data_IF_798378385082
#
_entry.id   IF_798378385082
#
_cell.length_a   1.000
_cell.length_b   1.000
_cell.length_c   1.000
_cell.angle_alpha   90.00
_cell.angle_beta   90.00
_cell.angle_gamma   90.00
#
_symmetry.space_group_name_H-M   'P 1'
#
loop_
_entity.id
_entity.type
_entity.pdbx_description
1 polymer ?
#
# COMPACT_ATOMS: atom_id res chain seq x y z
N UNK A 1 16.47 8.74 15.84
CA UNK A 1 18.16 9.02 16.58
C UNK A 1 18.73 8.51 15.87
N UNK A 2 18.65 7.13 15.08
CA UNK A 2 19.90 6.85 14.13
C UNK A 2 20.58 7.47 13.11
N UNK A 3 19.65 8.33 12.86
CA UNK A 3 20.56 8.97 11.68
C UNK A 3 21.19 10.88 12.42
N UNK A 4 20.84 10.90 14.20
CA UNK A 4 21.99 11.55 14.72
C UNK A 4 22.79 10.74 15.02
N UNK A 5 23.04 9.35 15.23
CA UNK A 5 24.22 8.65 15.58
C UNK A 5 25.03 8.63 14.86
N UNK A 6 24.57 8.27 13.25
CA UNK A 6 24.88 8.27 12.25
C UNK A 6 26.11 9.30 11.45
N UNK A 7 25.28 10.47 11.96
CA UNK A 7 26.01 12.23 11.78
C UNK A 7 27.04 12.01 12.87
N UNK A 8 26.85 11.53 14.36
CA UNK A 8 27.96 12.06 15.47
C UNK A 8 29.27 11.05 14.49
N UNK A 9 28.68 9.88 14.19
CA UNK A 9 30.11 8.99 13.96
C UNK A 9 30.85 9.42 13.01
N UNK A 10 30.51 10.08 11.72
CA UNK A 10 30.76 10.86 10.48
C UNK A 10 31.63 11.63 11.22
N UNK A 11 31.04 12.76 12.07
CA UNK A 11 31.96 13.87 12.73
C UNK A 11 32.68 13.81 13.25
N UNK A 12 33.04 12.66 13.95
CA UNK A 12 33.76 12.43 14.59
C UNK A 12 35.18 11.82 14.16
N UNK A 13 34.76 11.04 12.70
CA UNK A 13 35.97 10.58 11.45
C UNK A 13 36.37 11.46 10.62
N UNK A 14 35.78 12.49 10.36
CA UNK A 14 35.85 14.04 9.91
C UNK A 14 34.92 15.03 10.25
N UNK A 15 35.61 15.68 10.82
CA UNK A 15 34.16 17.37 11.55
C UNK A 15 34.04 17.81 9.79
N UNK A 16 32.64 18.07 9.96
CA UNK A 16 31.94 18.99 8.82
C UNK A 16 32.84 20.70 8.84
N UNK A 17 32.96 20.87 7.71
CA UNK A 17 33.27 22.50 7.22
C UNK A 17 32.39 23.32 7.01
N UNK A 18 30.89 22.94 6.98
CA UNK A 18 30.12 24.14 6.37
C UNK A 18 28.74 23.15 6.65
N UNK A 19 27.74 24.03 6.61
CA UNK A 19 26.03 23.31 6.42
C UNK A 19 25.74 22.75 5.00
N UNK A 20 26.33 22.57 4.17
CA UNK A 20 26.20 22.15 3.52
C UNK A 20 26.88 20.61 3.18
N UNK A 21 27.60 20.57 3.42
CA UNK A 21 28.51 19.36 4.00
C UNK A 21 27.83 18.56 4.57
N UNK A 22 26.99 19.13 6.05
CA UNK A 22 25.78 18.45 6.71
C UNK A 22 25.02 17.28 6.00
N UNK A 23 24.32 18.69 5.04
CA UNK A 23 23.08 18.51 4.49
C UNK A 23 23.56 17.54 3.06
N UNK A 24 24.49 17.34 2.55
CA UNK A 24 25.17 16.13 1.77
C UNK A 24 25.29 14.99 2.79
N UNK A 25 25.92 14.78 3.83
CA UNK A 25 25.54 13.77 4.39
C UNK A 25 24.11 13.02 4.73
N UNK A 26 23.44 13.91 5.39
CA UNK A 26 22.08 13.87 5.98
C UNK A 26 21.50 13.18 4.86
N UNK A 27 21.60 13.82 3.41
CA UNK A 27 20.78 13.34 2.14
C UNK A 27 21.32 12.13 1.59
N UNK A 28 22.58 11.71 1.86
CA UNK A 28 23.05 10.19 1.73
C UNK A 28 22.63 9.13 2.88
N UNK A 29 22.55 9.52 4.18
CA UNK A 29 21.40 8.78 5.00
C UNK A 29 20.42 8.53 4.86
N UNK A 30 19.93 9.38 4.56
CA UNK A 30 18.23 9.62 4.41
C UNK A 30 17.76 8.52 3.42
N UNK A 31 18.48 8.48 2.45
CA UNK A 31 18.50 7.85 1.00
C UNK A 31 18.79 6.46 1.25
N UNK A 32 20.00 6.33 1.57
CA UNK A 32 20.40 5.23 2.04
C UNK A 32 19.06 4.27 3.14
N UNK A 33 18.77 4.78 3.84
CA UNK A 33 17.51 4.07 4.64
C UNK A 33 16.13 4.01 3.58
N UNK A 34 16.07 4.57 2.90
CA UNK A 34 14.95 4.69 1.58
C UNK A 34 15.11 3.88 0.98
N UNK A 35 16.50 3.36 -0.12
CA UNK A 35 17.00 2.75 -0.89
C UNK A 35 16.57 0.92 -0.18
N UNK A 36 16.42 0.95 1.14
CA UNK A 36 16.17 -0.41 1.88
C UNK A 36 14.65 -0.79 1.81
N UNK A 37 13.91 -0.03 1.26
CA UNK A 37 12.62 0.00 0.87
C UNK A 37 12.52 -1.03 -0.46
N UNK A 38 13.54 -0.69 -1.03
CA UNK A 38 13.41 -1.66 -2.59
C UNK A 38 12.21 -0.97 -3.50
N UNK A 39 12.20 -0.04 -4.06
CA UNK A 39 11.12 0.56 -5.13
C UNK A 39 11.03 -0.51 -6.18
N UNK A 40 9.86 -0.92 -6.35
CA UNK A 40 9.63 -1.78 -7.39
C UNK A 40 8.74 -1.40 -8.38
N UNK A 41 8.56 -1.81 -9.59
CA UNK A 41 7.52 -1.70 -10.47
C UNK A 41 6.56 -2.75 -10.57
N UNK A 42 5.39 -2.22 -9.73
CA UNK A 42 4.37 -3.31 -9.42
C UNK A 42 3.82 -3.55 -10.59
N UNK A 43 3.24 -2.84 -11.68
CA UNK A 43 2.69 -3.08 -12.34
C UNK A 43 3.41 -4.13 -13.70
N UNK A 44 4.79 -3.65 -13.39
CA UNK A 44 5.23 -5.03 -14.29
C UNK A 44 5.63 -6.37 -13.50
N UNK A 45 5.58 -6.42 -12.22
CA UNK A 45 5.76 -7.44 -11.30
C UNK A 45 4.52 -8.27 -11.79
N UNK A 46 3.09 -7.53 -11.51
CA UNK A 46 2.02 -8.10 -11.69
C UNK A 46 1.84 -8.28 -13.54
N UNK A 47 2.38 -8.11 -14.21
CA UNK A 47 2.92 -8.49 -15.62
C UNK A 47 3.25 -9.70 -15.72
N UNK A 48 4.68 -9.83 -14.86
CA UNK A 48 5.59 -11.04 -14.94
C UNK A 48 5.17 -12.24 -14.27
N UNK A 49 3.86 -11.88 -13.33
CA UNK A 49 3.67 -13.17 -12.49
C UNK A 49 2.28 -13.93 -13.11
N UNK A 50 1.66 -12.91 -13.66
CA UNK A 50 0.34 -13.04 -14.37
C UNK A 50 1.06 -14.77 -15.89
N UNK A 51 2.18 -14.42 -15.77
CA UNK A 51 2.40 -15.61 -17.20
C UNK A 51 2.90 -16.86 -16.30
N UNK A 52 2.81 -17.15 -14.62
CA UNK A 52 3.01 -18.38 -14.14
C UNK A 52 1.75 -18.46 -13.30
N UNK A 53 0.43 -17.91 -13.07
CA UNK A 53 -0.37 -17.76 -12.52
C UNK A 53 -1.67 -16.83 -12.89
N UNK A 54 -2.64 -17.08 -13.18
CA UNK A 54 -3.69 -16.31 -13.61
C UNK A 54 -4.98 -17.03 -12.55
N UNK A 55 -5.68 -15.98 -12.17
CA UNK A 55 -5.42 -14.51 -11.58
C UNK A 55 -4.27 -14.51 -10.56
N UNK A 56 -3.98 -12.95 -10.37
CA UNK A 56 -2.82 -12.92 -9.43
C UNK A 56 -3.78 -12.22 -8.50
N UNK A 57 -3.72 -12.35 -7.18
CA UNK A 57 -4.31 -11.65 -6.34
C UNK A 57 -3.46 -10.85 -5.32
N UNK A 58 -4.05 -9.81 -5.17
CA UNK A 58 -3.91 -8.49 -3.68
C UNK A 58 -4.53 -8.23 -3.42
N UNK A 59 -4.07 -8.24 -1.98
CA UNK A 59 -5.11 -8.22 -0.83
C UNK A 59 -4.77 -7.07 -0.03
N UNK A 60 -5.65 -5.86 -0.12
CA UNK A 60 -5.10 -4.90 0.40
C UNK A 60 -5.97 -4.67 1.92
N UNK A 61 -5.07 -4.07 2.70
CA UNK A 61 -4.56 -3.76 4.53
C UNK A 61 -5.02 -2.53 4.15
N UNK A 62 -5.03 -2.00 6.07
CA UNK A 62 -5.00 -0.53 6.21
C UNK A 62 -6.15 -0.41 6.90
N UNK A 63 -6.08 0.71 7.48
CA UNK A 63 -7.44 1.22 8.50
C UNK A 63 -8.66 1.97 7.84
N UNK A 64 -9.01 2.17 8.26
CA UNK A 64 -10.80 3.01 7.83
C UNK A 64 -10.04 4.88 7.73
N UNK A 65 -10.45 5.22 6.42
CA UNK A 65 -10.26 6.42 6.02
C UNK A 65 -8.87 6.64 5.53
N UNK A 66 -8.20 5.82 5.51
CA UNK A 66 -6.48 6.15 4.76
C UNK A 66 -6.22 5.92 3.30
N UNK A 67 -7.64 5.63 2.51
CA UNK A 67 -7.59 5.77 1.28
C UNK A 67 -7.54 4.60 0.89
N UNK A 68 -7.90 3.43 0.90
CA UNK A 68 -7.57 2.04 0.81
C UNK A 68 -8.44 1.78 -0.67
N UNK A 69 -9.53 2.09 -0.65
CA UNK A 69 -10.80 1.68 -1.75
C UNK A 69 -10.23 2.90 -3.11
N UNK A 70 -9.89 3.91 -2.24
CA UNK A 70 -9.56 4.79 -3.33
C UNK A 70 -8.29 4.40 -3.82
N UNK A 71 -7.17 3.85 -3.38
CA UNK A 71 -5.85 3.77 -3.68
C UNK A 71 -6.35 2.24 -4.92
N UNK A 72 -7.10 1.06 -4.47
CA UNK A 72 -7.65 0.17 -5.23
C UNK A 72 -7.80 0.73 -6.85
N UNK A 73 -8.64 1.44 -6.22
CA UNK A 73 -9.19 1.96 -7.85
C UNK A 73 -8.50 2.74 -8.82
N UNK A 74 -7.12 3.32 -8.38
CA UNK A 74 -5.96 4.40 -9.00
C UNK A 74 -5.22 2.72 -9.72
N UNK A 75 -5.16 1.69 -9.01
CA UNK A 75 -3.92 0.73 -8.79
C UNK A 75 -4.96 -0.09 -10.01
N UNK A 76 -6.47 0.17 -10.05
CA UNK A 76 -6.87 -1.15 -10.80
C UNK A 76 -6.98 -0.07 -12.50
N UNK A 77 -7.42 1.10 -12.37
CA UNK A 77 -6.98 1.78 -13.69
C UNK A 77 -5.73 2.20 -13.95
N UNK A 78 -4.30 1.98 -13.43
CA UNK A 78 -3.45 1.52 -13.78
C UNK A 78 -3.26 0.82 -14.79
N UNK A 79 -3.77 -0.50 -14.07
CA UNK A 79 -3.53 -1.74 -15.00
C UNK A 79 -4.54 -2.30 -15.94
N UNK A 80 -5.63 -1.26 -15.93
CA UNK A 80 -6.82 -1.39 -16.84
C UNK A 80 -5.64 -0.86 -18.81
N UNK A 81 -5.17 0.19 -17.96
CA UNK A 81 -5.01 1.32 -18.91
C UNK A 81 -2.90 -0.15 -19.58
N UNK A 82 -2.30 -0.58 -18.38
CA UNK A 82 -1.67 -1.37 -19.53
C UNK A 82 -2.51 -2.57 -19.86
N UNK A 83 -3.43 -2.70 -20.38
CA UNK A 83 -4.19 -3.89 -20.93
C UNK A 83 -4.55 -5.12 -19.99
N UNK A 84 -4.37 -4.70 -19.08
CA UNK A 84 -4.21 -6.32 -17.59
C UNK A 84 -6.18 -6.48 -17.77
N UNK A 85 -6.62 -7.56 -17.45
CA UNK A 85 -8.40 -7.75 -17.36
C UNK A 85 -8.51 -7.79 -15.78
N UNK A 86 -8.73 -6.56 -15.02
CA UNK A 86 -9.09 -6.34 -13.75
C UNK A 86 -10.52 -6.65 -13.10
N UNK A 87 -10.41 -7.65 -11.94
CA UNK A 87 -11.77 -7.72 -11.47
C UNK A 87 -11.91 -7.54 -9.49
N UNK A 88 -12.87 -6.20 -9.29
CA UNK A 88 -12.71 -5.84 -8.13
C UNK A 88 -13.28 -6.84 -6.86
N UNK A 89 -12.46 -6.82 -5.75
CA UNK A 89 -13.31 -7.72 -4.36
C UNK A 89 -14.30 -6.77 -3.85
N UNK A 90 -15.58 -6.53 -3.41
CA UNK A 90 -15.97 -5.72 -1.80
C UNK A 90 -16.07 -6.41 -0.77
N UNK A 91 -14.83 -6.86 -0.34
CA UNK A 91 -14.81 -7.53 0.90
C UNK A 91 -14.68 -6.95 2.41
N UNK A 92 -14.82 -5.62 2.14
CA UNK A 92 -15.32 -4.69 3.28
C UNK A 92 -17.05 -4.97 3.33
N UNK A 93 -17.17 -5.93 3.97
CA UNK A 93 -18.92 -6.03 4.14
C UNK A 93 -19.64 -5.35 5.15
N UNK A 94 -18.65 -4.94 5.78
CA UNK A 94 -19.45 -4.17 7.19
C UNK A 94 -19.93 -3.04 6.57
N UNK A 95 -19.43 -2.29 5.94
CA UNK A 95 -19.45 -0.61 5.76
C UNK A 95 -20.53 -1.01 3.83
N UNK A 96 -21.61 0.12 4.39
CA UNK A 96 -22.42 -0.26 3.22
C UNK A 96 -21.92 0.95 2.64
N UNK A 97 -21.35 2.05 2.70
CA UNK A 97 -20.61 3.16 1.80
C UNK A 97 -19.24 2.50 1.10
N UNK A 98 -18.70 1.89 2.22
CA UNK A 98 -17.25 0.98 1.40
C UNK A 98 -17.71 0.37 -0.10
N UNK A 99 -18.86 -0.55 0.06
CA UNK A 99 -19.17 -1.48 -1.04
C UNK A 99 -19.78 -0.43 -2.06
N UNK A 100 -20.53 0.50 -1.57
CA UNK A 100 -21.32 1.46 -2.86
C UNK A 100 -19.96 2.67 -3.06
N UNK A 101 -19.09 2.66 -2.68
CA UNK A 101 -17.68 3.50 -3.60
C UNK A 101 -16.81 2.67 -4.28
N UNK A 102 -16.36 1.05 -3.73
CA UNK A 102 -16.05 0.44 -4.91
C UNK A 102 -16.64 0.01 -6.22
N UNK A 103 -17.94 0.15 -5.63
CA UNK A 103 -19.02 -0.31 -7.25
C UNK A 103 -18.83 1.13 -8.12
N UNK A 104 -19.16 2.41 -7.49
CA UNK A 104 -19.29 3.71 -8.00
C UNK A 104 -17.61 3.78 -8.76
N UNK A 105 -16.26 3.35 -8.32
CA UNK A 105 -14.98 3.17 -8.88
C UNK A 105 -15.25 1.88 -10.56
N UNK A 106 -14.93 0.94 -10.08
CA UNK A 106 -15.85 0.06 -10.99
C UNK A 106 -16.78 0.37 -11.92
N UNK A 107 -17.88 0.91 -12.03
CA UNK A 107 -18.22 1.33 -12.73
C UNK A 107 -17.74 2.49 -13.55
N UNK A 108 -17.65 3.38 -13.31
CA UNK A 108 -16.06 4.48 -13.60
C UNK A 108 -15.15 3.89 -14.54
N UNK A 109 -14.76 2.72 -14.00
CA UNK A 109 -13.59 2.21 -15.06
C UNK A 109 -13.97 0.91 -15.46
N UNK A 110 -15.29 0.72 -15.98
CA UNK A 110 -15.66 -0.20 -17.04
C UNK A 110 -14.83 -1.68 -16.27
N UNK A 111 -15.01 -1.22 -14.96
CA UNK A 111 -14.21 -2.49 -14.26
C UNK A 111 -15.64 -3.78 -13.71
N UNK A 112 -15.74 -5.14 -13.66
CA UNK A 112 -16.53 -5.95 -12.76
C UNK A 112 -15.99 -5.97 -11.75
N UNK A 113 -17.41 -6.18 -10.39
CA UNK A 113 -16.88 -6.36 -9.04
C UNK A 113 -17.92 -7.16 -8.52
N UNK A 114 -16.93 -8.09 -7.89
CA UNK A 114 -17.89 -9.14 -7.09
C UNK A 114 -18.66 -8.31 -5.83
N UNK A 115 -19.18 -8.80 -5.00
CA UNK A 115 -20.11 -8.01 -3.72
C UNK A 115 -20.93 -9.37 -3.18
N UNK A 116 -21.33 -9.28 -1.71
CA UNK A 116 -22.26 -10.03 -1.66
C UNK A 116 -23.63 -9.00 -0.75
N UNK A 117 -24.35 -9.34 0.10
CA UNK A 117 -25.39 -8.70 0.92
C UNK A 117 -24.25 -7.62 1.94
N UNK A 118 -24.44 -6.79 2.85
CA UNK A 118 -24.61 -6.40 3.76
C UNK A 118 -24.03 -7.00 4.63
N UNK A 119 -23.17 -7.48 5.35
CA UNK A 119 -22.68 -8.26 6.63
C UNK A 119 -22.65 -10.12 6.22
N UNK A 120 -22.23 -10.11 4.71
CA UNK A 120 -21.90 -11.14 3.98
C UNK A 120 -20.31 -11.68 4.68
N UNK A 121 -20.04 -12.90 4.70
CA UNK A 121 -18.59 -13.08 4.99
C UNK A 121 -17.47 -12.54 4.26
N UNK A 122 -16.87 -11.85 4.46
CA UNK A 122 -15.70 -11.07 3.81
C UNK A 122 -14.93 -12.25 2.73
N UNK A 123 -14.61 -13.20 3.31
CA UNK A 123 -14.03 -14.27 3.07
C UNK A 123 -14.67 -15.12 1.94
N UNK A 124 -15.76 -15.33 2.17
CA UNK A 124 -16.77 -15.62 0.86
C UNK A 124 -16.73 -14.83 -0.73
N UNK A 125 -16.90 -13.47 0.04
CA UNK A 125 -16.50 -12.29 -1.29
C UNK A 125 -15.57 -12.87 -2.20
N UNK A 126 -14.02 -12.42 -1.11
CA UNK A 126 -12.71 -12.85 -2.01
C UNK A 126 -12.85 -14.20 -2.53
N UNK A 127 -13.23 -15.57 -2.16
CA UNK A 127 -13.20 -16.40 -2.60
C UNK A 127 -13.95 -16.50 -3.98
N UNK A 128 -14.93 -15.81 -3.85
CA UNK A 128 -16.16 -15.88 -5.19
C UNK A 128 -15.30 -15.19 -6.18
N UNK A 129 -14.98 -14.12 -6.01
CA UNK A 129 -13.91 -13.08 -6.75
C UNK A 129 -12.65 -14.58 -7.75
N UNK A 130 -12.38 -14.63 -6.73
CA UNK A 130 -11.06 -15.26 -7.25
C UNK A 130 -11.69 -16.50 -8.41
N UNK A 131 -12.55 -16.88 -7.89
CA UNK A 131 -13.55 -17.94 -8.72
C UNK A 131 -13.77 -17.66 -9.62
N UNK A 132 -14.57 -16.32 -9.84
CA UNK A 132 -15.16 -15.68 -11.01
C UNK A 132 -13.85 -15.26 -11.95
N UNK A 133 -12.78 -15.00 -11.32
CA UNK A 133 -11.72 -14.68 -12.16
C UNK A 133 -10.96 -15.72 -12.79
N UNK A 134 -11.06 -16.72 -12.24
CA UNK A 134 -10.11 -18.21 -12.71
C UNK A 134 -11.35 -18.25 -13.90
N UNK A 135 -12.65 -18.58 -14.03
CA UNK A 135 -13.57 -19.16 -14.79
C UNK A 135 -13.58 -17.91 -16.31
N UNK A 136 -13.56 -16.48 -16.00
CA UNK A 136 -13.44 -15.55 -17.11
C UNK A 136 -12.18 -15.04 -17.66
N UNK A 137 -10.82 -15.61 -16.90
CA UNK A 137 -9.83 -15.36 -17.44
C UNK A 137 -9.20 -13.97 -17.62
N UNK A 138 -9.73 -13.43 -16.24
CA UNK A 138 -9.34 -12.37 -15.64
C UNK A 138 -7.50 -12.24 -14.99
N UNK A 139 -7.09 -11.51 -15.26
CA UNK A 139 -5.42 -11.18 -14.97
C UNK A 139 -4.84 -11.02 -13.53
N UNK A 140 -5.45 -10.09 -13.16
CA UNK A 140 -5.38 -9.53 -11.56
C UNK A 140 -6.99 -9.15 -10.69
N UNK A 141 -6.79 -9.94 -9.65
CA UNK A 141 -7.77 -9.46 -8.62
C UNK A 141 -7.25 -8.60 -7.09
N UNK A 142 -8.45 -7.55 -7.12
CA UNK A 142 -7.98 -6.66 -6.18
C UNK A 142 -9.06 -7.31 -5.02
N UNK A 143 -8.72 -6.74 -3.78
CA UNK A 143 -9.32 -7.30 -2.51
C UNK A 143 -9.65 -6.15 -1.48
N UNK A 144 -10.75 -5.70 -1.52
CA UNK A 144 -10.83 -4.63 -0.70
C UNK A 144 -11.38 -4.95 0.74
N UNK A 145 -10.71 -5.35 1.54
CA UNK A 145 -10.84 -5.62 3.41
C UNK A 145 -11.74 -4.16 4.13
N UNK A 146 -12.00 -4.59 5.29
CA UNK A 146 -12.65 -4.11 6.12
C UNK A 146 -10.80 -3.61 6.59
N UNK A 147 -11.38 -2.03 7.85
CA UNK A 147 -10.21 -1.28 7.87
C UNK A 147 -10.57 -0.79 9.35
N UNK A 148 -11.50 -1.98 10.51
CA UNK A 148 -11.63 -0.97 11.58
C UNK A 148 -10.16 -0.77 12.66
N UNK A 149 -9.76 0.48 13.17
CA UNK A 149 -8.93 0.20 14.44
C UNK A 149 -9.34 0.25 15.79
N UNK A 150 -9.30 -0.06 16.46
CA UNK A 150 -8.37 -0.44 18.17
C UNK A 150 -8.44 -1.89 18.15
N UNK A 151 -7.14 -2.64 18.47
CA UNK A 151 -7.06 -3.74 18.91
C UNK A 151 -8.77 -5.25 18.90
N UNK A 152 -8.58 -4.91 17.07
CA UNK A 152 -9.97 -5.91 16.84
C UNK A 152 -9.45 -6.94 16.43
N UNK A 153 -9.27 -7.70 17.73
CA UNK A 153 -9.30 -9.30 17.29
C UNK A 153 -10.20 -9.70 16.19
N UNK A 154 -11.27 -9.68 16.27
CA UNK A 154 -12.11 -9.93 14.98
C UNK A 154 -11.79 -9.66 13.50
N UNK A 155 -11.75 -8.19 13.85
CA UNK A 155 -10.73 -7.89 12.26
C UNK A 155 -9.66 -8.89 12.19
N UNK A 156 -8.83 -8.84 12.80
CA UNK A 156 -7.40 -9.91 12.23
C UNK A 156 -7.83 -11.31 12.31
N UNK A 157 -8.79 -12.04 13.00
CA UNK A 157 -8.77 -12.98 12.51
C UNK A 157 -10.09 -13.19 11.40
N UNK A 158 -10.46 -12.11 11.30
CA UNK A 158 -11.50 -11.71 9.80
C UNK A 158 -10.73 -11.90 8.37
N UNK A 159 -9.37 -10.86 8.95
CA UNK A 159 -8.34 -10.46 7.80
C UNK A 159 -7.65 -12.28 7.67
N UNK A 160 -6.97 -12.54 8.52
CA UNK A 160 -6.54 -14.39 8.64
C UNK A 160 -7.67 -15.51 7.67
N UNK A 161 -8.83 -15.12 7.75
CA UNK A 161 -9.54 -15.61 7.56
C UNK A 161 -9.34 -15.82 5.83
N UNK A 162 -9.34 -14.56 5.23
CA UNK A 162 -9.54 -14.01 3.77
C UNK A 162 -8.00 -14.26 3.43
N UNK A 163 -6.72 -14.14 4.20
CA UNK A 163 -5.82 -14.86 3.62
C UNK A 163 -5.62 -16.24 3.43
N UNK A 164 -6.21 -16.95 4.03
CA UNK A 164 -6.10 -18.65 4.31
C UNK A 164 -7.03 -18.86 3.23
N UNK A 165 -8.35 -18.58 3.00
CA UNK A 165 -8.76 -18.91 1.87
C UNK A 165 -8.37 -18.27 0.30
N UNK A 166 -7.46 -17.21 0.13
CA UNK A 166 -7.21 -16.45 -1.03
C UNK A 166 -6.17 -17.01 -0.98
N UNK A 167 -4.96 -17.48 -0.76
CA UNK A 167 -3.69 -17.37 -0.24
C UNK A 167 -3.29 -16.74 -1.40
N UNK A 168 -3.23 -15.04 -1.05
CA UNK A 168 -2.71 -13.57 -1.76
C UNK A 168 -1.18 -14.24 -2.40
N UNK A 169 -1.01 -13.54 -3.51
CA UNK A 169 -0.02 -13.15 -3.94
C UNK A 169 1.29 -11.69 -3.27
N UNK A 170 0.20 -11.00 -2.86
CA UNK A 170 0.35 -9.92 -2.77
C UNK A 170 -0.63 -9.44 -1.34
N UNK A 171 0.14 -8.82 -0.04
CA UNK A 171 -1.03 -8.48 0.68
C UNK A 171 -0.12 -6.65 1.22
N UNK A 172 -0.44 -6.02 0.54
CA UNK A 172 -0.64 -4.20 0.37
C UNK A 172 -1.35 -3.60 1.45
N UNK A 173 -0.40 -2.91 2.13
CA UNK A 173 -1.21 -2.11 3.16
C UNK A 173 -0.84 -0.78 2.84
N UNK A 174 -1.94 -0.11 3.29
CA UNK A 174 -2.30 1.24 2.60
C UNK A 174 -2.35 2.03 3.86
N UNK A 175 -0.96 3.29 3.98
CA UNK A 175 -0.87 3.87 5.30
C UNK A 175 -1.50 5.34 4.84
N UNK A 176 -2.14 5.85 5.90
CA UNK A 176 -2.01 7.81 5.42
C UNK A 176 -0.65 8.80 6.25
N UNK A 177 -0.12 9.24 5.03
CA UNK A 177 0.87 10.07 5.46
C UNK A 177 0.63 11.10 6.52
N UNK A 178 -0.64 11.40 6.96
CA UNK A 178 -1.17 12.32 7.58
C UNK A 178 -0.86 11.95 8.90
N UNK A 179 -1.23 10.40 9.48
CA UNK A 179 -0.90 10.15 10.80
C UNK A 179 -0.08 9.87 11.50
N UNK A 180 1.28 10.45 11.17
CA UNK A 180 2.46 10.62 11.36
C UNK A 180 2.90 8.91 12.53
N UNK A 181 3.39 8.92 13.45
CA UNK A 181 3.62 7.73 14.22
C UNK A 181 2.32 6.29 14.34
N UNK A 182 1.12 7.30 14.21
CA UNK A 182 0.60 6.13 14.27
C UNK A 182 0.37 5.14 13.14
N UNK A 183 1.00 5.80 11.93
CA UNK A 183 1.09 4.80 10.77
C UNK A 183 1.83 3.89 10.84
N UNK A 184 2.95 4.04 11.81
CA UNK A 184 4.30 3.03 12.11
C UNK A 184 3.45 1.91 12.55
N UNK A 185 2.46 2.30 14.02
CA UNK A 185 1.98 1.59 14.87
C UNK A 185 1.27 0.75 14.05
N UNK A 186 0.68 1.13 13.06
CA UNK A 186 -0.80 0.31 12.52
C UNK A 186 0.12 -0.84 11.52
N UNK A 187 1.23 -0.02 10.89
CA UNK A 187 2.20 -0.76 9.71
C UNK A 187 2.76 -2.19 10.67
N UNK A 188 3.56 -2.09 12.17
CA UNK A 188 3.73 -3.00 12.58
C UNK A 188 2.79 -4.15 13.62
N UNK A 189 1.73 -3.78 13.56
CA UNK A 189 0.56 -4.40 13.71
C UNK A 189 0.13 -5.26 12.67
N UNK A 190 0.24 -4.82 11.61
CA UNK A 190 0.04 -5.61 10.22
C UNK A 190 0.91 -6.59 9.83
N UNK A 191 1.72 -5.96 9.71
CA UNK A 191 3.05 -6.95 9.89
C UNK A 191 3.19 -8.15 10.25
N UNK A 192 3.15 -7.79 11.77
CA UNK A 192 2.73 -9.17 12.92
C UNK A 192 1.53 -9.80 12.92
N UNK A 193 0.60 -9.62 12.72
CA UNK A 193 -0.21 -10.02 12.97
C UNK A 193 -0.57 -10.70 11.14
N UNK A 194 -0.53 -10.24 10.64
CA UNK A 194 -0.97 -10.66 8.97
C UNK A 194 -0.22 -11.02 7.65
N UNK A 195 1.03 -10.61 7.78
CA UNK A 195 1.98 -9.87 7.01
C UNK A 195 1.74 -9.29 6.15
N UNK A 196 3.04 -8.17 5.64
CA UNK A 196 2.79 -7.40 5.02
C UNK A 196 3.95 -7.35 4.12
N UNK A 197 3.80 -7.33 2.42
CA UNK A 197 4.87 -7.44 1.23
C UNK A 197 5.15 -6.33 0.87
N UNK A 198 4.01 -5.64 0.61
CA UNK A 198 4.01 -3.64 0.06
C UNK A 198 3.40 -2.96 0.70
N UNK A 199 4.01 -1.39 0.72
CA UNK A 199 3.16 -0.75 1.60
C UNK A 199 2.70 0.38 0.23
N UNK A 200 1.63 0.68 0.24
CA UNK A 200 0.74 2.34 -0.65
C UNK A 200 0.74 3.61 0.57
N UNK A 201 1.69 4.59 0.31
CA UNK A 201 1.56 5.64 0.86
C UNK A 201 0.34 6.71 0.41
N UNK A 202 -0.88 6.93 1.23
CA UNK A 202 -1.85 7.79 0.65
C UNK A 202 -1.76 9.10 1.42
N UNK A 203 -1.86 9.78 0.34
CA UNK A 203 -2.59 11.16 0.36
C UNK A 203 -0.85 12.48 0.88
N UNK A 204 -0.15 11.64 0.46
CA UNK A 204 1.27 12.43 0.19
C UNK A 204 1.37 14.16 -0.25
N UNK A 205 0.31 14.20 -0.99
CA UNK A 205 0.44 15.55 -1.32
C UNK A 205 0.30 16.29 -0.32
N UNK A 206 -0.71 15.65 1.07
CA UNK A 206 -0.99 16.64 2.12
C UNK A 206 0.12 16.48 3.55
N UNK A 207 1.13 15.85 3.03
CA UNK A 207 2.41 16.00 4.29
C UNK A 207 3.31 16.19 3.43
N UNK A 208 3.76 17.41 4.51
CA UNK A 208 4.65 18.50 3.84
C UNK A 208 5.97 18.22 4.18
N UNK A 209 6.11 16.94 4.91
CA UNK A 209 7.91 16.66 5.32
C UNK A 209 7.94 15.18 5.03
N UNK A 210 7.19 14.42 4.88
CA UNK A 210 8.07 13.22 3.91
C UNK A 210 8.08 12.43 5.25
N UNK A 211 8.37 12.46 6.64
CA UNK A 211 8.38 11.82 7.67
C UNK A 211 8.07 10.16 7.95
N UNK A 212 7.21 10.16 7.26
CA UNK A 212 6.01 8.46 7.44
C UNK A 212 6.77 7.78 6.40
N UNK A 213 7.17 8.12 5.25
CA UNK A 213 7.88 7.10 4.30
C UNK A 213 9.11 6.99 4.99
N UNK A 214 9.78 7.16 5.29
CA UNK A 214 11.33 7.19 6.08
C UNK A 214 11.08 6.24 6.98
N UNK A 215 10.05 6.88 8.26
CA UNK A 215 9.69 5.94 9.18
C UNK A 215 9.67 5.06 8.78
N UNK A 216 8.41 4.37 7.87
CA UNK A 216 8.03 3.35 7.48
C UNK A 216 9.09 1.95 6.55
N UNK A 217 9.73 2.76 5.60
CA UNK A 217 11.04 2.25 4.90
C UNK A 217 11.81 1.48 5.76
N UNK A 218 12.45 2.41 7.26
CA UNK A 218 13.35 1.87 8.39
C UNK A 218 12.64 0.80 9.14
N UNK A 219 11.25 0.93 9.75
CA UNK A 219 10.97 0.01 10.53
C UNK A 219 10.31 -0.84 9.89
N UNK A 220 9.30 -1.09 8.97
CA UNK A 220 9.13 -2.52 7.96
C UNK A 220 9.93 -3.22 7.14
N UNK A 221 11.15 -2.25 6.34
CA UNK A 221 12.03 -3.03 5.36
C UNK A 221 11.18 -3.12 4.58
N UNK A 222 10.16 -3.13 4.19
CA UNK A 222 8.96 -3.92 2.94
C UNK A 222 9.15 -3.06 1.72
N UNK A 223 8.87 -3.24 0.45
CA UNK A 223 8.56 -2.41 -0.56
C UNK A 223 7.60 -1.64 -0.12
N UNK A 224 8.15 -0.26 -0.76
CA UNK A 224 7.13 1.13 -0.85
C UNK A 224 6.62 1.01 -2.43
N UNK A 225 5.69 0.62 -3.15
CA UNK A 225 5.35 0.60 -4.05
C UNK A 225 5.07 1.75 -4.95
N UNK A 226 3.75 2.48 -4.15
CA UNK A 226 3.19 3.97 -4.61
C UNK A 226 3.06 4.51 -3.60
N UNK A 227 3.34 6.35 -4.03
CA UNK A 227 2.24 7.30 -2.79
C UNK A 227 1.44 7.59 -3.86
N UNK A 228 0.15 8.13 -3.37
CA UNK A 228 -0.81 8.67 -3.90
C UNK A 228 -0.47 10.21 -3.59
N UNK A 229 -0.93 10.89 -4.64
CA UNK A 229 -0.66 12.70 -4.46
C UNK A 229 -1.64 13.89 -4.95
N UNK A 230 -2.82 13.19 -4.52
CA UNK A 230 -4.13 13.53 -4.81
C UNK A 230 -5.70 12.89 -5.18
N UNK A 231 -6.72 13.40 -5.31
CA UNK A 231 -7.43 12.53 -5.54
C UNK A 231 -8.13 12.15 -6.88
N UNK A 232 -7.41 12.43 -8.22
CA UNK A 232 -7.65 11.91 -9.52
C UNK A 232 -7.20 10.86 -9.46
N UNK A 233 -7.34 9.90 -10.53
CA UNK A 233 -7.08 8.55 -10.57
C UNK A 233 -5.58 8.29 -10.95
N UNK A 234 -5.39 9.31 -11.64
CA UNK A 234 -3.84 9.54 -11.71
C UNK A 234 -2.99 9.95 -10.96
N UNK A 235 -3.04 10.68 -9.87
CA UNK A 235 -2.48 10.37 -8.96
C UNK A 235 -2.60 9.71 -7.95
N UNK A 236 -1.20 8.68 -8.42
CA UNK A 236 -0.39 7.58 -7.64
C UNK A 236 0.66 7.23 -8.68
N UNK A 237 1.42 8.20 -7.66
CA UNK A 237 3.33 7.96 -8.23
C UNK A 237 3.72 6.94 -7.76
N UNK A 238 4.73 6.05 -8.54
CA UNK A 238 5.80 5.15 -8.28
C UNK A 238 6.62 6.15 -7.49
N UNK A 239 7.14 4.88 -6.01
CA UNK A 239 8.00 5.75 -4.72
C UNK A 239 9.38 5.75 -5.30
N UNK A 240 9.42 6.98 -5.29
CA UNK A 240 10.82 7.38 -5.57
C UNK A 240 11.82 8.02 -4.04
N UNK A 241 12.61 7.34 -4.36
CA UNK A 241 13.41 7.41 -2.69
C UNK A 241 14.23 9.05 -3.05
N UNK A 242 14.82 9.63 -3.77
CA UNK A 242 15.18 10.78 -4.53
C UNK A 242 14.07 11.48 -4.41
N UNK A 243 13.14 12.12 -4.60
CA UNK A 243 11.79 12.71 -4.38
C UNK A 243 11.47 13.05 -2.85
N UNK A 244 11.56 12.20 -2.25
CA UNK A 244 10.98 11.48 -1.02
C UNK A 244 12.18 12.85 -0.20
N UNK A 245 13.24 12.21 -0.23
CA UNK A 245 14.64 12.67 0.08
C UNK A 245 14.77 14.82 0.09
N UNK A 246 14.26 14.81 -1.20
CA UNK A 246 14.10 16.27 -1.45
C UNK A 246 12.69 16.71 -0.55
N UNK A 247 11.80 16.19 -0.34
CA UNK A 247 10.73 16.91 0.36
C UNK A 247 11.04 17.16 1.50
N UNK A 248 11.89 15.74 2.28
CA UNK A 248 12.44 16.47 3.63
C UNK A 248 13.01 17.10 4.01
N UNK A 249 14.06 17.51 3.02
CA UNK A 249 15.53 18.52 3.42
C UNK A 249 15.08 20.11 2.69
N UNK A 250 13.82 19.75 2.17
CA UNK A 250 13.14 21.19 1.36
C UNK A 250 14.40 21.42 -0.21
#
# INVERSE_FOLDING_TARGET
EKIIEELKLRYERNPFKSRDEVLDVLKAIILSILEKSKSRDFVEELCVLRLRKKPVTVVFLGINGVGKTTTIAKIAKKLRDHGLKVVLSAADTYRAGAQEQIEYHAKKLGLPVIKHRYGSDPAAVAFDTVRYAEKHGYDVVLIDTAGRMHTDIDLVNELKKIIRVVEPDFKTLVVDALTGNDAIDQARMFNEHIGVDNIVIAKMDADVKGGVALSLAYELQKPIIYVGTGQRYEDLEPFAPKKIVSLILG
#
